data_IF_271251437935
#
_entry.id   IF_271251437935
#
_cell.length_a   1.000
_cell.length_b   1.000
_cell.length_c   1.000
_cell.angle_alpha   90.00
_cell.angle_beta   90.00
_cell.angle_gamma   90.00
#
_symmetry.space_group_name_H-M   'P 1'
#
loop_
_entity.id
_entity.type
_entity.pdbx_description
1 polymer ?
#
# COMPACT_ATOMS: atom_id res chain seq x y z
N UNK A 1 -20.13 22.22 -13.58
CA UNK A 1 -20.83 21.22 -13.95
C UNK A 1 -20.50 19.92 -13.16
N UNK A 2 -21.30 19.12 -12.74
CA UNK A 2 -19.93 18.18 -11.83
C UNK A 2 -19.11 16.99 -12.60
N UNK A 3 -19.16 16.93 -13.53
CA UNK A 3 -18.37 15.76 -14.59
C UNK A 3 -17.75 16.54 -15.12
N UNK A 4 -18.31 17.93 -15.70
CA UNK A 4 -16.86 18.44 -16.22
C UNK A 4 -16.00 19.27 -15.01
N UNK A 5 -16.30 19.35 -14.15
CA UNK A 5 -15.16 19.70 -12.77
C UNK A 5 -14.49 18.67 -12.49
N UNK A 6 -15.04 17.40 -12.36
CA UNK A 6 -13.83 16.40 -12.50
C UNK A 6 -13.16 16.00 -13.18
N UNK A 7 -13.47 16.34 -14.77
CA UNK A 7 -12.72 16.16 -16.30
C UNK A 7 -11.69 16.75 -15.64
N UNK A 8 -11.87 18.11 -15.37
CA UNK A 8 -10.82 19.21 -15.21
C UNK A 8 -9.76 18.64 -14.60
N UNK A 9 -9.92 18.23 -13.43
CA UNK A 9 -9.28 17.49 -12.35
C UNK A 9 -8.22 16.46 -12.63
N UNK A 10 -8.89 15.30 -13.02
CA UNK A 10 -8.62 14.22 -13.68
C UNK A 10 -7.49 14.52 -15.01
N UNK A 11 -7.79 15.41 -15.83
CA UNK A 11 -7.29 15.61 -17.27
C UNK A 11 -5.73 16.36 -16.67
N UNK A 12 -6.33 17.27 -15.92
CA UNK A 12 -4.69 18.18 -15.30
C UNK A 12 -3.59 17.72 -14.60
N UNK A 13 -4.37 16.54 -13.94
CA UNK A 13 -3.62 15.53 -12.68
C UNK A 13 -2.40 15.30 -13.42
N UNK A 14 -2.08 14.57 -14.58
CA UNK A 14 -1.08 13.82 -15.19
C UNK A 14 -0.25 12.77 -14.14
N UNK A 15 1.22 13.04 -13.55
CA UNK A 15 1.40 12.32 -12.51
C UNK A 15 0.91 12.71 -11.54
N UNK A 16 0.69 14.15 -11.15
CA UNK A 16 0.46 14.24 -9.65
C UNK A 16 -0.46 13.33 -8.64
N UNK A 17 -0.06 13.42 -7.89
CA UNK A 17 -0.77 12.86 -6.55
C UNK A 17 -2.13 13.50 -6.31
N UNK A 18 -3.02 13.64 -6.37
CA UNK A 18 -4.34 14.30 -5.78
C UNK A 18 -4.40 13.61 -4.05
N UNK A 19 -4.92 14.72 -2.96
CA UNK A 19 -5.44 14.22 -1.93
C UNK A 19 -6.83 14.60 -1.63
N UNK A 20 -7.44 13.81 -2.04
CA UNK A 20 -8.89 13.73 -1.86
C UNK A 20 -9.81 13.63 -0.60
N UNK A 21 -10.09 14.50 -0.42
CA UNK A 21 -11.41 14.18 0.92
C UNK A 21 -13.15 14.13 0.87
N UNK A 22 -13.63 13.86 1.21
CA UNK A 22 -14.96 14.17 1.39
C UNK A 22 -15.52 14.93 2.41
N UNK A 23 -16.19 16.09 1.56
CA UNK A 23 -16.42 17.21 2.27
C UNK A 23 -17.97 17.39 2.94
N UNK A 24 -17.95 17.93 4.23
CA UNK A 24 -19.37 18.01 4.63
C UNK A 24 -20.53 18.98 3.72
N UNK A 25 -21.56 18.66 3.51
CA UNK A 25 -22.11 20.15 2.30
C UNK A 25 -22.22 21.08 2.19
N UNK A 26 -21.81 21.60 3.54
CA UNK A 26 -22.33 23.34 4.20
C UNK A 26 -20.89 24.11 3.62
N UNK A 27 -19.98 23.11 3.38
CA UNK A 27 -18.45 23.82 2.25
C UNK A 27 -18.44 23.81 1.03
N UNK A 28 -19.88 23.38 0.59
CA UNK A 28 -19.78 23.90 -1.06
C UNK A 28 -19.47 22.30 -1.89
N UNK A 29 -20.33 22.30 -2.95
CA UNK A 29 -19.73 21.10 -3.47
C UNK A 29 -18.51 20.63 -3.82
N UNK A 30 -17.45 21.62 -4.15
CA UNK A 30 -15.76 21.37 -4.19
C UNK A 30 -15.11 22.42 -3.94
N UNK A 31 -14.16 22.06 -3.55
CA UNK A 31 -13.06 23.04 -2.94
C UNK A 31 -11.72 22.22 -3.91
N UNK A 32 -10.54 23.53 -4.44
CA UNK A 32 -9.66 22.84 -4.54
C UNK A 32 -8.36 23.57 -4.12
N UNK A 33 -7.46 23.08 -3.44
CA UNK A 33 -6.37 24.10 -2.96
C UNK A 33 -5.07 23.23 -3.41
N UNK A 34 -4.48 23.66 -4.47
CA UNK A 34 -3.12 23.05 -5.17
C UNK A 34 -3.49 21.16 -5.68
N UNK A 35 -3.25 20.50 -5.07
CA UNK A 35 -3.43 18.92 -5.04
C UNK A 35 -4.54 18.31 -4.14
N UNK A 36 -4.74 19.19 -3.06
CA UNK A 36 -5.68 18.77 -1.84
C UNK A 36 -7.28 19.47 -2.52
N UNK A 37 -7.83 18.18 -2.95
CA UNK A 37 -9.57 18.24 -3.74
C UNK A 37 -10.40 17.86 -2.66
N UNK A 38 -11.01 18.91 -2.13
CA UNK A 38 -12.53 18.86 -1.46
C UNK A 38 -13.41 18.91 -2.16
N UNK A 39 -14.30 17.47 -1.98
CA UNK A 39 -15.44 17.59 -2.61
C UNK A 39 -16.53 16.33 -2.04
N UNK A 40 -18.05 17.13 -2.52
CA UNK A 40 -19.01 16.16 -1.60
C UNK A 40 -19.32 15.15 -2.23
N UNK A 41 -19.63 13.86 -1.56
CA UNK A 41 -20.07 12.76 -1.94
C UNK A 41 -21.48 12.99 -3.27
N UNK A 42 -22.36 14.28 -2.70
CA UNK A 42 -23.46 14.12 -4.15
C UNK A 42 -22.49 14.92 -5.54
N UNK A 43 -22.12 15.66 -4.96
CA UNK A 43 -20.77 16.28 -6.52
C UNK A 43 -20.36 14.75 -7.39
N UNK A 44 -20.30 13.96 -6.65
CA UNK A 44 -19.56 12.60 -7.43
C UNK A 44 -20.19 11.61 -7.84
N UNK A 45 -21.17 11.39 -7.10
CA UNK A 45 -21.96 10.34 -7.34
C UNK A 45 -22.85 11.56 -8.97
N UNK A 46 -22.94 12.96 -8.90
CA UNK A 46 -23.75 13.39 -10.00
C UNK A 46 -22.56 13.53 -11.20
N UNK A 47 -21.24 13.27 -10.87
CA UNK A 47 -20.09 13.11 -12.08
C UNK A 47 -20.16 11.47 -12.51
N UNK A 48 -20.06 10.59 -11.25
CA UNK A 48 -20.13 9.47 -12.06
C UNK A 48 -21.27 8.59 -12.90
N UNK A 49 -22.36 9.61 -12.73
CA UNK A 49 -23.36 9.10 -13.55
C UNK A 49 -23.28 9.51 -15.25
N UNK A 50 -22.60 10.34 -15.29
CA UNK A 50 -22.80 10.87 -16.51
C UNK A 50 -21.28 10.17 -17.12
N UNK A 51 -20.59 10.29 -16.08
CA UNK A 51 -19.03 9.19 -16.92
C UNK A 51 -18.77 7.78 -16.88
N UNK A 52 -20.24 7.28 -16.28
CA UNK A 52 -20.57 5.30 -16.25
C UNK A 52 -21.28 5.60 -17.96
N UNK A 53 -22.52 6.36 -17.70
CA UNK A 53 -22.68 6.87 -19.19
C UNK A 53 -21.55 6.74 -20.68
N UNK A 54 -21.22 7.67 -20.40
CA UNK A 54 -20.12 7.96 -21.39
C UNK A 54 -19.39 6.50 -21.45
N UNK A 55 -19.05 6.22 -20.51
CA UNK A 55 -17.55 4.36 -20.74
C UNK A 55 -18.59 3.78 -21.38
N UNK A 56 -19.84 3.30 -20.79
CA UNK A 56 -20.47 2.05 -21.19
C UNK A 56 -21.23 2.26 -22.55
N UNK A 57 -21.39 3.72 -23.16
CA UNK A 57 -21.72 3.44 -24.48
C UNK A 57 -20.41 3.27 -25.12
N UNK A 58 -19.87 3.81 -24.72
CA UNK A 58 -18.35 3.95 -25.90
C UNK A 58 -17.80 2.10 -26.06
N UNK A 59 -18.20 1.39 -24.78
CA UNK A 59 -17.66 -0.27 -24.71
C UNK A 59 -18.56 -0.67 -25.68
N UNK A 60 -20.18 -0.39 -25.83
CA UNK A 60 -21.43 -1.63 -26.29
C UNK A 60 -21.00 -0.48 -27.63
N UNK A 61 -20.36 0.64 -27.84
CA UNK A 61 -19.92 0.73 -29.40
C UNK A 61 -18.68 -0.35 -30.42
N UNK A 62 -17.56 -0.16 -29.14
CA UNK A 62 -16.82 -1.52 -29.81
C UNK A 62 -16.72 -2.77 -29.71
N UNK A 63 -17.87 -3.26 -28.93
CA UNK A 63 -18.23 -4.69 -28.90
C UNK A 63 -19.27 -4.71 -30.49
N UNK A 64 -20.14 -3.63 -30.96
CA UNK A 64 -20.56 -4.18 -32.00
C UNK A 64 -19.99 -4.19 -33.34
N UNK A 65 -20.32 -5.74 -33.98
CA UNK A 65 -18.84 -6.24 -34.92
C UNK A 65 -19.13 -5.68 -36.57
N UNK A 66 -19.92 -4.17 -36.46
CA UNK A 66 -20.34 -3.72 -37.54
C UNK A 66 -18.80 -2.26 -37.66
N UNK A 67 -18.20 -2.23 -36.46
CA UNK A 67 -17.14 -0.91 -36.87
C UNK A 67 -15.84 -1.98 -36.94
N UNK A 68 -15.18 -1.01 -38.29
CA UNK A 68 -13.32 -1.67 -38.59
C UNK A 68 -13.06 -1.76 -37.34
N UNK A 69 -11.68 -2.51 -37.33
CA UNK A 69 -10.62 -2.68 -35.96
C UNK A 69 -10.02 -1.11 -36.07
N UNK A 70 -10.42 -0.26 -35.01
CA UNK A 70 -9.52 0.76 -35.31
C UNK A 70 -8.16 0.77 -35.15
N UNK A 71 -7.44 1.11 -36.36
CA UNK A 71 -5.82 1.34 -36.48
C UNK A 71 -5.76 2.66 -36.22
N UNK A 72 -7.21 3.38 -35.53
CA UNK A 72 -6.62 4.98 -35.09
C UNK A 72 -7.37 4.89 -34.35
N UNK A 73 -7.26 4.90 -32.98
CA UNK A 73 -7.93 5.16 -31.46
C UNK A 73 -7.65 6.68 -31.29
N UNK A 74 -9.05 7.13 -31.75
CA UNK A 74 -8.96 8.80 -31.28
C UNK A 74 -8.64 8.99 -30.00
N UNK A 75 -7.35 9.87 -30.29
CA UNK A 75 -6.84 10.09 -28.81
C UNK A 75 -7.81 11.25 -27.52
N UNK A 76 -8.49 11.92 -28.77
CA UNK A 76 -9.29 12.57 -27.39
C UNK A 76 -10.63 11.76 -27.02
N UNK A 77 -11.07 10.72 -27.45
CA UNK A 77 -12.08 9.80 -27.01
C UNK A 77 -10.97 8.68 -26.19
N UNK A 78 -9.61 8.19 -25.98
CA UNK A 78 -9.01 7.60 -25.55
C UNK A 78 -8.80 8.26 -23.76
N UNK A 79 -8.20 9.57 -23.97
CA UNK A 79 -8.13 10.57 -22.92
C UNK A 79 -9.77 10.76 -22.27
N UNK A 80 -11.03 10.96 -22.56
CA UNK A 80 -12.11 11.38 -21.97
C UNK A 80 -12.35 9.60 -21.28
N UNK A 81 -12.21 8.58 -22.12
CA UNK A 81 -12.38 7.39 -21.32
C UNK A 81 -11.46 6.99 -20.06
N UNK A 82 -10.08 7.50 -20.14
CA UNK A 82 -9.68 7.44 -19.02
C UNK A 82 -9.86 8.59 -18.14
N UNK A 83 -10.64 9.42 -18.20
CA UNK A 83 -10.95 10.33 -17.41
C UNK A 83 -11.90 9.56 -16.79
N UNK A 84 -13.05 8.99 -17.58
CA UNK A 84 -14.77 8.53 -16.67
C UNK A 84 -13.83 7.36 -16.25
N UNK A 85 -13.21 6.20 -16.62
CA UNK A 85 -12.52 5.10 -15.34
C UNK A 85 -12.21 5.67 -14.17
N UNK A 86 -11.14 7.28 -14.37
CA UNK A 86 -10.84 7.86 -12.96
C UNK A 86 -12.27 8.12 -12.00
N UNK A 87 -12.69 8.85 -12.43
CA UNK A 87 -13.98 9.27 -12.06
C UNK A 87 -14.98 8.34 -11.68
N UNK A 88 -14.91 6.65 -12.01
CA UNK A 88 -16.07 5.32 -11.60
C UNK A 88 -14.71 5.03 -10.49
N UNK A 89 -13.79 5.02 -10.66
CA UNK A 89 -13.21 4.18 -9.51
C UNK A 89 -12.59 5.45 -7.79
N UNK A 90 -12.97 6.58 -8.40
CA UNK A 90 -13.20 7.46 -7.16
C UNK A 90 -14.37 7.16 -6.92
N UNK A 91 -15.68 7.40 -6.97
CA UNK A 91 -17.22 6.55 -6.56
C UNK A 91 -17.07 4.98 -6.35
N UNK A 92 -16.10 4.26 -7.05
CA UNK A 92 -16.35 2.79 -7.00
C UNK A 92 -15.15 2.10 -6.95
N UNK A 93 -14.04 2.02 -6.09
CA UNK A 93 -12.70 1.49 -5.81
C UNK A 93 -12.99 -0.20 -6.34
N UNK A 94 -14.13 -0.87 -6.20
CA UNK A 94 -14.22 -2.71 -6.50
C UNK A 94 -14.49 -2.80 -7.82
N UNK A 95 -14.89 -1.25 -8.96
CA UNK A 95 -15.48 -1.37 -10.22
C UNK A 95 -14.41 -2.37 -11.42
N UNK A 96 -14.32 -3.42 -11.04
CA UNK A 96 -13.64 -4.61 -11.91
C UNK A 96 -13.39 -4.26 -13.25
N UNK A 97 -14.55 -3.47 -13.84
CA UNK A 97 -14.16 -3.40 -15.47
C UNK A 97 -13.73 -1.74 -16.05
N UNK A 98 -13.58 -1.70 -14.74
CA UNK A 98 -12.81 0.18 -15.06
C UNK A 98 -11.33 -0.31 -14.69
N UNK A 99 -11.32 -1.06 -13.59
CA UNK A 99 -9.49 -1.52 -13.48
C UNK A 99 -9.18 -2.49 -14.60
N UNK A 100 -10.27 -3.24 -15.16
CA UNK A 100 -9.49 -4.49 -16.48
C UNK A 100 -10.01 -3.59 -17.80
N UNK A 101 -10.28 -2.74 -18.30
CA UNK A 101 -10.04 -1.53 -18.99
C UNK A 101 -8.78 -0.28 -19.29
N UNK A 102 -8.53 0.05 -17.56
CA UNK A 102 -7.07 0.46 -17.69
C UNK A 102 -6.21 -0.61 -18.19
N UNK A 103 -6.24 -1.31 -17.45
CA UNK A 103 -5.14 -2.76 -17.87
C UNK A 103 -4.90 -2.79 -19.38
N UNK A 104 -6.53 -3.21 -20.41
CA UNK A 104 -5.94 -3.23 -21.62
C UNK A 104 -5.52 -2.42 -22.25
N UNK A 105 -5.95 -0.76 -22.15
CA UNK A 105 -5.76 0.06 -22.54
C UNK A 105 -3.66 0.94 -22.21
N UNK A 106 -3.52 0.17 -21.36
CA UNK A 106 -2.24 0.16 -21.13
C UNK A 106 -1.17 -1.08 -21.66
N UNK A 107 -1.91 -2.13 -21.92
CA UNK A 107 -1.55 -3.23 -22.91
C UNK A 107 -1.40 -2.92 -24.31
N UNK A 108 -2.60 -2.23 -24.66
CA UNK A 108 -2.36 -1.87 -26.39
C UNK A 108 -1.60 -0.66 -26.76
N UNK A 109 -0.36 -0.41 -26.05
CA UNK A 109 0.27 0.35 -26.02
C UNK A 109 1.83 -0.44 -26.32
N UNK A 110 1.71 -1.77 -26.02
CA UNK A 110 2.91 -2.78 -26.18
C UNK A 110 2.23 -3.72 -28.12
N UNK A 111 3.84 -3.78 -28.47
CA UNK A 111 3.53 -4.98 -29.81
C UNK A 111 3.23 -6.05 -28.95
N UNK A 112 2.50 -6.71 -29.86
CA UNK A 112 1.74 -8.26 -29.65
C UNK A 112 2.71 -9.12 -29.04
N UNK A 113 4.13 -8.77 -29.76
CA UNK A 113 4.88 -9.84 -29.52
C UNK A 113 6.36 -9.01 -29.26
N UNK A 114 7.14 -9.32 -28.52
CA UNK A 114 8.33 -9.18 -28.06
C UNK A 114 8.32 -7.64 -27.10
N UNK A 115 8.73 -7.46 -25.39
CA UNK A 115 9.16 -6.30 -24.80
C UNK A 115 10.73 -6.25 -24.97
N UNK A 116 11.21 -7.00 -25.52
CA UNK A 116 13.07 -6.42 -26.12
C UNK A 116 13.09 -5.71 -27.52
N UNK A 117 12.05 -5.93 -28.24
CA UNK A 117 12.08 -4.67 -29.30
C UNK A 117 11.14 -3.99 -29.34
N UNK A 118 10.97 -2.95 -28.33
CA UNK A 118 10.09 -1.55 -28.25
C UNK A 118 11.31 -0.78 -28.70
N UNK A 119 10.93 -0.15 -29.32
CA UNK A 119 11.86 1.40 -29.21
C UNK A 119 11.96 2.09 -28.60
N UNK A 120 12.91 2.83 -28.45
CA UNK A 120 13.22 4.10 -26.96
C UNK A 120 11.66 4.72 -26.56
N UNK A 121 11.38 5.50 -27.55
CA UNK A 121 9.97 6.47 -27.70
C UNK A 121 9.05 5.35 -26.98
N UNK A 122 8.45 4.26 -27.55
CA UNK A 122 7.38 3.59 -27.45
C UNK A 122 7.50 2.42 -25.73
N UNK A 123 9.14 2.41 -25.54
CA UNK A 123 9.15 2.18 -23.96
C UNK A 123 8.73 3.31 -23.17
N UNK A 124 9.11 4.75 -23.44
CA UNK A 124 9.46 5.64 -22.73
C UNK A 124 7.69 6.05 -22.41
N UNK A 125 7.02 5.61 -23.66
CA UNK A 125 5.35 6.29 -23.26
C UNK A 125 4.60 5.33 -22.68
N UNK A 126 5.15 3.96 -22.55
CA UNK A 126 4.71 3.18 -21.97
C UNK A 126 4.60 3.17 -19.88
N UNK A 127 6.66 3.27 -19.99
CA UNK A 127 6.78 3.75 -18.67
C UNK A 127 5.97 5.01 -18.56
N UNK A 128 5.64 6.18 -18.66
CA UNK A 128 5.26 7.30 -18.54
C UNK A 128 3.69 6.61 -18.20
N UNK A 129 2.94 6.04 -19.23
CA UNK A 129 1.70 5.51 -18.70
C UNK A 129 1.24 4.62 -17.39
N UNK A 130 2.60 3.99 -17.36
CA UNK A 130 2.66 2.93 -16.22
C UNK A 130 3.01 3.65 -14.64
N UNK A 131 3.45 5.26 -14.80
CA UNK A 131 3.63 6.27 -13.74
C UNK A 131 2.50 7.10 -13.60
N UNK A 132 1.74 7.26 -14.78
CA UNK A 132 0.53 8.04 -14.52
C UNK A 132 -0.34 6.94 -13.52
N UNK A 133 -0.62 6.10 -14.07
CA UNK A 133 -1.50 4.72 -13.06
C UNK A 133 -1.06 4.35 -11.79
N UNK A 134 0.15 4.29 -10.91
CA UNK A 134 1.02 4.38 -9.79
C UNK A 134 0.63 5.51 -9.17
N UNK A 135 0.57 6.59 -9.84
CA UNK A 135 0.05 8.20 -8.98
C UNK A 135 -1.43 8.23 -9.02
N UNK A 136 -1.79 7.81 -9.92
CA UNK A 136 -3.95 7.52 -9.67
C UNK A 136 -4.13 6.72 -8.54
N UNK A 137 -3.36 5.65 -8.31
CA UNK A 137 -3.52 4.09 -7.27
C UNK A 137 -2.85 4.99 -6.30
N UNK A 138 -1.85 5.64 -5.63
CA UNK A 138 -1.61 6.62 -4.81
C UNK A 138 -2.57 7.63 -4.26
N UNK A 139 -3.24 8.10 -5.42
CA UNK A 139 -3.96 9.33 -5.05
C UNK A 139 -5.18 8.63 -4.35
N UNK A 140 -5.57 7.60 -4.72
CA UNK A 140 -6.41 7.20 -3.73
C UNK A 140 -6.50 6.41 -2.87
N UNK A 141 -5.16 5.44 -2.64
CA UNK A 141 -4.56 4.65 -1.58
C UNK A 141 -4.54 5.39 -0.32
N UNK A 142 -3.95 6.96 -0.65
CA UNK A 142 -3.26 7.72 0.22
C UNK A 142 -4.12 9.06 0.75
N UNK A 143 -5.41 9.06 0.19
CA UNK A 143 -6.25 9.88 0.29
C UNK A 143 -7.44 9.39 1.60
N UNK A 144 -8.02 10.50 2.46
CA UNK A 144 -8.92 9.95 3.42
C UNK A 144 -10.44 9.54 2.72
N UNK A 145 -10.03 8.50 2.30
CA UNK A 145 -10.76 7.54 1.17
C UNK A 145 -10.96 6.23 2.01
N UNK A 146 -11.87 6.43 3.24
CA UNK A 146 -12.11 4.68 4.05
C UNK A 146 -12.00 3.61 3.10
N UNK A 147 -13.17 3.55 1.90
CA UNK A 147 -12.81 2.36 1.10
C UNK A 147 -11.98 2.30 0.19
N UNK A 148 -11.55 2.99 -0.21
CA UNK A 148 -9.99 3.01 -1.55
C UNK A 148 -8.69 2.44 -0.80
N UNK A 149 -8.42 2.77 0.73
CA UNK A 149 -7.04 3.07 1.15
C UNK A 149 -7.22 1.59 1.31
N UNK A 150 -8.49 0.94 1.72
CA UNK A 150 -8.08 -0.97 1.93
C UNK A 150 -8.68 -1.58 0.78
N UNK A 151 -8.84 -0.97 -0.21
CA UNK A 151 -9.25 -1.49 -1.29
C UNK A 151 -8.45 -2.91 -1.97
N UNK A 152 -8.88 -4.28 -1.89
CA UNK A 152 -8.49 -5.36 -2.18
C UNK A 152 -8.26 -5.06 -3.86
N UNK A 153 -9.15 -4.38 -4.93
CA UNK A 153 -8.64 -4.37 -6.02
C UNK A 153 -7.84 -3.17 -6.44
N UNK A 154 -7.76 -2.25 -5.72
CA UNK A 154 -6.76 -1.13 -6.41
C UNK A 154 -5.24 -1.51 -5.54
N UNK A 155 -5.20 -2.46 -4.51
CA UNK A 155 -3.75 -2.53 -4.21
C UNK A 155 -3.04 -4.01 -4.93
N UNK A 156 -4.21 -4.83 -5.56
CA UNK A 156 -3.94 -5.98 -6.96
C UNK A 156 -3.34 -5.08 -8.08
N UNK A 157 -4.29 -4.21 -8.38
CA UNK A 157 -3.95 -3.64 -9.72
C UNK A 157 -2.57 -2.49 -9.69
N UNK A 158 -2.52 -2.14 -8.23
CA UNK A 158 -1.05 -1.13 -7.83
C UNK A 158 -0.09 -2.49 -8.71
N UNK A 159 0.41 -3.69 -7.62
CA UNK A 159 1.05 -4.92 -7.70
C UNK A 159 1.40 -5.08 -9.16
N UNK A 160 -0.53 -5.45 -10.13
CA UNK A 160 0.05 -5.21 -11.53
C UNK A 160 0.86 -4.61 -12.34
N UNK A 161 0.91 -3.17 -11.83
CA UNK A 161 1.67 -2.17 -12.60
C UNK A 161 2.58 -2.19 -12.51
N UNK A 162 2.99 -2.38 -11.09
CA UNK A 162 4.64 -2.73 -11.15
C UNK A 162 5.42 -3.46 -11.48
N UNK A 163 4.61 -4.83 -12.11
CA UNK A 163 5.06 -5.86 -12.56
C UNK A 163 5.32 -5.57 -14.04
N UNK A 164 4.32 -5.36 -14.49
CA UNK A 164 4.63 -4.43 -15.86
C UNK A 164 5.84 -3.48 -16.00
N UNK A 165 5.65 -2.45 -15.25
CA UNK A 165 6.86 -1.12 -15.27
C UNK A 165 8.45 -1.84 -14.88
N UNK A 166 8.30 -2.71 -13.81
CA UNK A 166 9.57 -3.93 -13.92
C UNK A 166 10.19 -4.57 -15.28
N UNK A 167 9.28 -5.23 -15.71
CA UNK A 167 9.40 -5.90 -16.84
C UNK A 167 9.98 -4.72 -18.59
N UNK A 168 9.34 -3.52 -18.01
CA UNK A 168 9.50 -2.74 -19.81
C UNK A 168 10.51 -1.94 -19.30
N UNK A 169 11.10 -1.62 -17.50
CA UNK A 169 12.31 -0.87 -17.79
C UNK A 169 13.60 -2.03 -17.94
N UNK A 170 14.37 -1.72 -18.67
CA UNK A 170 15.78 -2.29 -19.27
C UNK A 170 16.34 -2.83 -18.06
N UNK A 171 16.80 -3.93 -18.01
CA UNK A 171 17.85 -3.99 -17.17
C UNK A 171 19.08 -3.19 -16.63
N UNK A 172 19.61 -2.04 -17.40
CA UNK A 172 20.90 -1.11 -17.44
C UNK A 172 19.82 0.18 -16.36
N UNK A 173 18.47 0.55 -16.54
CA UNK A 173 18.06 1.12 -16.15
C UNK A 173 16.61 0.60 -15.01
N UNK A 174 17.45 -0.77 -14.07
CA UNK A 174 16.86 -1.29 -12.83
C UNK A 174 16.75 0.14 -12.25
N UNK A 175 15.94 1.24 -12.16
CA UNK A 175 14.78 1.78 -10.82
C UNK A 175 16.13 1.37 -9.38
N UNK A 176 16.85 2.15 -8.90
CA UNK A 176 17.22 1.91 -7.81
C UNK A 176 16.00 0.94 -6.77
N UNK A 177 16.19 -0.25 -6.41
CA UNK A 177 15.81 -1.26 -6.16
C UNK A 177 15.22 -0.67 -4.57
N UNK A 178 16.42 0.00 -3.60
CA UNK A 178 15.95 0.02 -2.59
C UNK A 178 15.14 1.55 -2.75
N UNK A 179 15.18 2.74 -3.70
CA UNK A 179 14.64 3.73 -3.84
C UNK A 179 13.01 3.38 -4.44
N UNK A 180 12.90 2.35 -5.28
CA UNK A 180 11.18 2.17 -5.22
C UNK A 180 10.55 1.16 -4.31
N UNK A 181 11.64 0.40 -3.63
CA UNK A 181 11.17 -0.30 -2.30
C UNK A 181 10.07 0.79 -1.42
N UNK A 182 11.34 2.21 -0.75
CA UNK A 182 10.95 3.04 -0.17
C UNK A 182 9.81 3.69 -0.47
N UNK A 183 10.07 4.07 -1.48
CA UNK A 183 8.48 4.60 -2.05
C UNK A 183 7.50 3.84 -2.29
N UNK A 184 7.19 2.55 -2.14
CA UNK A 184 6.31 1.51 -2.01
C UNK A 184 5.77 1.65 -0.24
N UNK A 185 6.99 1.08 0.31
CA UNK A 185 6.55 1.22 1.73
C UNK A 185 5.88 2.70 2.18
N UNK A 186 6.53 3.95 1.60
CA UNK A 186 6.21 5.14 2.09
C UNK A 186 4.24 5.43 1.94
N UNK A 187 3.87 4.62 0.83
CA UNK A 187 2.54 4.32 -0.14
C UNK A 187 1.52 3.64 1.34
N UNK A 188 2.53 2.68 1.60
CA UNK A 188 1.77 1.18 2.74
C UNK A 188 1.62 1.88 4.18
N UNK A 189 2.39 2.62 4.61
CA UNK A 189 2.74 3.43 5.91
C UNK A 189 1.68 4.15 6.03
N UNK A 190 1.88 5.14 4.93
CA UNK A 190 0.88 6.35 4.80
C UNK A 190 -0.91 5.75 5.08
N UNK A 191 -1.04 4.47 3.91
CA UNK A 191 -2.14 3.64 3.65
C UNK A 191 -2.55 3.25 5.60
N UNK A 192 -1.69 3.27 5.83
CA UNK A 192 -1.97 2.32 7.33
C UNK A 192 -2.31 3.54 8.64
N UNK A 193 -1.72 4.88 8.13
CA UNK A 193 -2.31 5.67 9.09
C UNK A 193 -3.52 6.33 8.92
N UNK A 194 -4.29 6.46 7.43
CA UNK A 194 -5.52 6.72 7.12
C UNK A 194 -6.48 5.23 7.12
N UNK A 195 -5.90 4.06 7.50
CA UNK A 195 -7.01 2.89 7.66
C UNK A 195 -5.93 2.51 8.78
N UNK A 196 -6.40 2.49 10.01
CA UNK A 196 -5.59 0.89 11.32
C UNK A 196 -6.24 0.00 10.46
N UNK A 197 -4.91 -0.78 10.50
CA UNK A 197 -4.78 -2.15 10.66
C UNK A 197 -5.10 -2.85 9.49
N UNK A 198 -4.37 -2.14 8.51
CA UNK A 198 -5.18 -2.35 6.78
C UNK A 198 -4.11 -3.13 6.21
N UNK A 199 -5.03 -4.84 6.55
CA UNK A 199 -4.07 -5.58 5.95
C UNK A 199 -3.94 -5.68 5.22
N UNK A 200 -4.72 -5.14 3.71
CA UNK A 200 -4.16 -5.55 2.24
C UNK A 200 -3.10 -4.51 1.96
N UNK A 201 -2.92 -3.14 2.35
CA UNK A 201 -1.65 -2.82 1.94
C UNK A 201 -0.44 -3.50 2.69
N UNK A 202 -0.25 -3.63 4.10
CA UNK A 202 0.82 -4.59 4.46
C UNK A 202 0.65 -6.01 3.63
N UNK A 203 -0.45 -6.29 3.12
CA UNK A 203 0.15 -7.85 2.56
C UNK A 203 0.22 -7.72 1.14
N UNK A 204 -0.26 -6.66 0.36
CA UNK A 204 0.78 -6.15 -0.78
C UNK A 204 1.95 -5.83 -0.70
N UNK A 205 2.89 -5.45 0.71
CA UNK A 205 4.17 -4.70 0.58
C UNK A 205 4.73 -6.44 0.75
N UNK A 206 4.06 -7.37 1.57
CA UNK A 206 4.51 -8.45 2.04
C UNK A 206 4.75 -8.86 0.19
N UNK A 207 4.01 -9.38 -0.72
CA UNK A 207 3.77 -10.00 -2.28
C UNK A 207 5.17 -8.95 -2.91
N UNK A 208 5.25 -7.84 -2.43
CA UNK A 208 6.15 -6.93 -3.49
C UNK A 208 7.81 -7.00 -3.28
N UNK A 209 7.86 -7.44 -1.55
CA UNK A 209 9.12 -7.88 -1.78
C UNK A 209 9.21 -9.29 -2.26
N UNK A 210 8.64 -10.39 -1.52
CA UNK A 210 8.98 -11.70 -2.17
C UNK A 210 9.44 -11.58 -3.85
N UNK A 211 8.54 -10.83 -4.31
CA UNK A 211 9.13 -10.68 -5.99
C UNK A 211 10.20 -10.29 -6.12
N UNK A 212 10.56 -8.75 -5.38
CA UNK A 212 11.92 -7.88 -5.80
C UNK A 212 12.51 -8.97 -5.32
N UNK A 213 12.58 -10.63 -4.38
CA UNK A 213 13.85 -10.66 -3.59
C UNK A 213 14.51 -12.08 -4.70
N UNK A 214 13.45 -11.93 -5.78
CA UNK A 214 13.67 -13.57 -6.85
C UNK A 214 14.65 -13.21 -7.79
N UNK A 215 15.22 -11.90 -8.11
CA UNK A 215 16.66 -11.99 -8.57
C UNK A 215 17.37 -11.08 -8.11
N UNK A 216 17.52 -10.99 -6.52
CA UNK A 216 18.38 -9.92 -6.04
C UNK A 216 18.97 -10.43 -5.00
N UNK A 217 21.01 -10.46 -5.47
CA UNK A 217 21.64 -11.26 -4.27
C UNK A 217 21.66 -10.55 -3.78
N UNK A 218 22.25 -12.13 -2.37
CA UNK A 218 21.75 -11.66 -1.25
C UNK A 218 20.17 -11.80 -0.45
N UNK A 219 19.01 -11.96 -1.87
CA UNK A 219 17.65 -12.73 -1.04
C UNK A 219 17.17 -11.81 -0.68
N UNK A 220 16.01 -12.25 0.24
CA UNK A 220 14.91 -11.37 0.64
C UNK A 220 15.66 -10.48 2.07
N UNK A 221 16.74 -11.02 3.02
CA UNK A 221 17.41 -10.16 4.03
C UNK A 221 17.62 -9.36 3.55
N UNK A 222 18.63 -8.43 2.40
CA UNK A 222 19.30 -7.52 2.22
C UNK A 222 17.76 -6.41 1.99
N UNK A 223 16.79 -7.08 1.03
CA UNK A 223 15.74 -5.54 1.09
C UNK A 223 15.15 -5.54 2.43
N UNK A 224 14.62 -6.51 3.22
CA UNK A 224 14.18 -6.58 4.82
C UNK A 224 14.73 -5.75 5.57
N UNK A 225 16.34 -5.50 5.58
CA UNK A 225 17.05 -5.45 6.46
C UNK A 225 17.08 -3.17 6.40
N UNK A 226 16.79 -3.24 4.76
CA UNK A 226 16.97 -1.62 4.12
C UNK A 226 16.11 -0.93 4.70
N UNK A 227 14.57 -1.45 5.03
CA UNK A 227 13.40 -1.04 5.69
C UNK A 227 12.68 -1.05 6.79
N UNK A 228 13.77 -2.14 7.41
CA UNK A 228 13.31 -2.26 8.74
C UNK A 228 13.35 -1.30 9.66
N UNK A 229 14.42 -0.45 10.23
CA UNK A 229 14.23 0.85 10.87
C UNK A 229 13.05 1.23 10.50
N UNK A 230 12.59 1.74 9.27
CA UNK A 230 11.63 2.73 8.98
C UNK A 230 10.18 2.04 9.45
N UNK A 231 10.10 0.77 9.56
CA UNK A 231 9.00 -0.23 9.77
C UNK A 231 8.61 0.46 11.30
N UNK A 232 9.85 0.01 11.56
CA UNK A 232 9.69 0.00 13.59
C UNK A 232 9.77 1.08 13.82
N UNK A 233 10.17 2.55 13.07
CA UNK A 233 9.84 3.38 13.74
C UNK A 233 8.07 4.09 13.45
N UNK A 234 7.65 3.67 12.18
CA UNK A 234 6.34 3.48 12.05
C UNK A 234 5.73 2.50 13.41
N UNK A 235 5.55 1.61 13.52
CA UNK A 235 5.30 0.33 14.58
C UNK A 235 5.34 1.25 15.36
N UNK A 236 6.12 1.66 16.27
CA UNK A 236 6.15 2.35 17.44
C UNK A 236 5.30 4.03 17.28
N UNK A 237 5.10 4.46 16.38
CA UNK A 237 4.19 5.49 16.28
C UNK A 237 2.63 5.02 16.28
N UNK A 238 2.52 3.85 16.06
CA UNK A 238 1.17 3.20 15.42
C UNK A 238 1.29 1.59 16.94
N UNK A 239 1.11 1.93 17.94
CA UNK A 239 1.06 0.75 18.22
C UNK A 239 -0.28 -0.60 18.92
N UNK A 240 -0.96 0.00 18.28
CA UNK A 240 -2.29 -1.16 18.40
C UNK A 240 -2.66 -0.93 16.33
N UNK A 241 -1.35 -1.04 15.86
CA UNK A 241 -1.78 -1.22 14.42
C UNK A 241 -0.86 -3.07 14.59
N UNK A 242 -1.74 -4.21 14.40
CA UNK A 242 -1.85 -5.56 13.98
C UNK A 242 -0.93 -5.69 12.93
N UNK A 243 -1.32 -5.12 11.87
CA UNK A 243 -0.86 -5.43 10.41
C UNK A 243 0.78 -4.53 10.29
N UNK A 244 0.78 -3.08 10.89
CA UNK A 244 2.21 -2.97 10.83
C UNK A 244 3.34 -3.84 11.51
N UNK A 245 2.84 -4.47 13.01
CA UNK A 245 3.36 -5.03 13.61
C UNK A 245 3.73 -6.56 13.13
N UNK A 246 2.70 -6.89 12.29
CA UNK A 246 2.90 -8.52 11.72
C UNK A 246 3.74 -8.48 10.87
N UNK A 247 3.90 -7.47 9.74
CA UNK A 247 4.57 -7.02 9.18
C UNK A 247 5.87 -6.78 9.07
N UNK A 248 6.18 -5.95 10.58
CA UNK A 248 7.65 -6.44 11.09
C UNK A 248 8.25 -7.14 11.29
N UNK A 249 7.56 -8.33 11.64
CA UNK A 249 7.70 -9.67 12.22
C UNK A 249 7.92 -10.59 10.93
N UNK A 250 7.63 -10.56 10.11
CA UNK A 250 7.76 -10.94 8.85
C UNK A 250 9.32 -10.31 7.85
N UNK A 251 9.39 -9.29 8.36
CA UNK A 251 10.79 -8.37 7.99
C UNK A 251 11.72 -9.06 9.01
N UNK A 252 11.86 -9.11 10.22
CA UNK A 252 12.71 -9.80 11.19
C UNK A 252 13.02 -11.19 11.03
N UNK A 253 11.38 -12.10 10.15
CA UNK A 253 12.15 -13.50 9.98
C UNK A 253 13.11 -13.79 8.76
N UNK A 254 13.38 -12.53 7.61
CA UNK A 254 13.98 -12.30 6.78
C UNK A 254 15.17 -12.10 7.30
N UNK A 255 15.32 -10.95 7.84
CA UNK A 255 16.96 -10.90 8.54
C UNK A 255 17.89 -11.97 9.17
N UNK A 256 18.62 -12.63 8.86
CA UNK A 256 19.28 -13.59 9.58
C UNK A 256 19.83 -13.40 10.77
N UNK A 257 20.63 -11.96 11.07
CA UNK A 257 21.18 -11.13 12.30
C UNK A 257 20.04 -11.07 13.45
N UNK A 258 20.48 -11.81 14.21
CA UNK A 258 20.07 -11.99 15.53
C UNK A 258 20.28 -10.97 16.49
N UNK A 259 20.93 -10.05 16.22
CA UNK A 259 21.56 -9.03 17.46
C UNK A 259 20.45 -7.85 16.79
N UNK A 260 20.19 -7.88 15.86
CA UNK A 260 19.02 -7.19 14.71
C UNK A 260 17.36 -7.28 15.46
N UNK A 261 17.46 -8.88 15.44
CA UNK A 261 16.57 -9.41 16.00
C UNK A 261 15.83 -9.34 17.47
N UNK A 262 16.71 -9.37 18.11
CA UNK A 262 17.16 -8.93 19.79
C UNK A 262 16.84 -7.42 20.08
N UNK A 263 17.68 -6.29 19.42
CA UNK A 263 17.37 -4.89 19.26
C UNK A 263 16.19 -4.40 18.82
N UNK A 264 15.25 -5.27 18.06
CA UNK A 264 13.89 -4.76 17.90
C UNK A 264 13.46 -5.25 18.80
N UNK A 265 12.78 -6.28 19.09
CA UNK A 265 12.06 -6.95 19.91
C UNK A 265 12.29 -5.93 21.61
N UNK A 266 13.86 -5.80 21.78
CA UNK A 266 13.92 -4.45 22.86
C UNK A 266 13.47 -3.29 23.15
N UNK A 267 13.95 -2.56 21.61
CA UNK A 267 13.23 -1.05 21.48
C UNK A 267 11.52 -1.83 21.30
N UNK A 268 10.77 -2.47 21.08
CA UNK A 268 9.57 -2.28 20.85
C UNK A 268 9.17 -2.86 22.43
N UNK A 269 9.77 -3.53 23.73
CA UNK A 269 9.53 -3.79 24.76
C UNK A 269 9.37 -2.55 25.32
N UNK A 270 10.79 -2.01 25.08
CA UNK A 270 11.00 -0.77 26.12
C UNK A 270 10.13 0.71 25.98
N UNK A 271 9.68 0.67 24.52
CA UNK A 271 8.60 1.81 24.13
C UNK A 271 7.32 1.44 25.27
N UNK A 272 6.80 0.44 24.76
CA UNK A 272 5.70 -0.08 25.60
C UNK A 272 5.58 0.33 27.24
N UNK A 273 6.85 -0.23 28.12
CA UNK A 273 6.65 -0.06 29.08
C UNK A 273 6.99 1.62 29.66
N UNK A 274 7.55 2.49 28.78
CA UNK A 274 8.24 3.62 28.98
C UNK A 274 6.75 4.51 28.18
N UNK A 275 5.83 4.23 27.29
CA UNK A 275 4.47 4.59 27.53
C UNK A 275 3.46 4.06 28.25
N UNK A 276 3.79 3.47 29.04
CA UNK A 276 2.60 2.53 29.50
C UNK A 276 1.65 1.80 28.54
N UNK A 277 2.10 1.50 27.66
CA UNK A 277 0.85 0.66 26.88
C UNK A 277 0.43 -0.19 27.33
N UNK A 278 -1.00 -0.37 26.97
CA UNK A 278 -1.81 -1.56 27.53
C UNK A 278 -2.45 -2.48 26.30
N UNK A 279 -2.15 -2.13 25.08
CA UNK A 279 -2.68 -2.47 23.93
C UNK A 279 -2.11 -3.58 23.60
N UNK A 280 -3.02 -5.11 22.91
CA UNK A 280 -2.75 -5.90 22.54
C UNK A 280 -2.13 -6.16 21.30
N UNK A 281 -2.08 -5.25 20.46
CA UNK A 281 -1.17 -5.09 19.14
C UNK A 281 0.54 -5.61 19.26
N UNK A 282 1.21 -4.58 19.88
CA UNK A 282 2.56 -4.40 20.20
C UNK A 282 2.93 -5.63 21.65
N UNK A 283 2.07 -5.78 22.16
CA UNK A 283 2.84 -7.42 23.21
C UNK A 283 2.29 -8.56 22.32
N UNK A 284 1.01 -8.99 21.30
CA UNK A 284 1.33 -9.37 20.60
C UNK A 284 2.88 -9.98 19.61
N UNK A 285 3.19 -9.09 18.90
CA UNK A 285 4.41 -8.88 18.51
C UNK A 285 5.66 -9.09 19.30
N UNK A 286 5.67 -8.81 20.37
CA UNK A 286 6.52 -9.19 21.53
C UNK A 286 6.67 -10.33 21.77
N UNK A 287 5.80 -10.81 22.15
CA UNK A 287 5.08 -12.76 22.59
C UNK A 287 5.67 -13.38 20.83
N UNK A 288 5.40 -13.29 19.89
CA UNK A 288 5.94 -14.12 18.51
C UNK A 288 7.51 -13.88 18.45
N UNK A 289 7.32 -12.47 18.57
CA UNK A 289 9.32 -12.15 18.24
C UNK A 289 10.35 -12.97 19.23
N UNK A 290 9.77 -12.76 20.52
CA UNK A 290 10.48 -13.50 21.53
C UNK A 290 10.84 -15.12 21.24
N UNK A 291 9.71 -15.75 20.83
CA UNK A 291 9.53 -17.13 20.45
C UNK A 291 10.18 -17.44 19.45
N UNK A 292 10.10 -16.64 18.35
CA UNK A 292 11.00 -17.03 16.97
C UNK A 292 12.02 -16.84 16.97
N UNK A 293 12.59 -16.11 17.53
CA UNK A 293 14.04 -15.09 17.76
C UNK A 293 14.66 -15.60 19.19
N UNK A 294 14.13 -16.52 20.05
CA UNK A 294 14.82 -17.03 20.98
C UNK A 294 15.05 -15.72 22.19
N UNK A 295 15.12 -15.38 22.12
CA UNK A 295 15.12 -13.78 22.76
C UNK A 295 14.14 -13.46 24.15
N UNK A 296 13.74 -14.42 24.59
CA UNK A 296 13.06 -14.84 25.97
C UNK A 296 14.46 -14.08 27.60
N UNK A 297 15.47 -14.36 27.37
CA UNK A 297 16.51 -13.97 28.05
C UNK A 297 16.88 -12.32 28.56
N UNK A 298 16.52 -12.18 27.14
CA UNK A 298 16.75 -10.06 26.92
C UNK A 298 15.86 -9.60 27.64
N UNK A 299 14.20 -10.15 26.79
CA UNK A 299 13.14 -9.69 27.30
C UNK A 299 12.69 -9.70 28.78
N UNK A 300 13.57 -10.98 29.71
CA UNK A 300 12.93 -11.10 30.43
C UNK A 300 14.02 -10.13 31.54
N UNK A 301 15.25 -9.97 30.88
CA UNK A 301 16.14 -8.83 31.89
C UNK A 301 15.62 -7.24 31.60
N UNK A 302 14.86 -6.88 30.47
CA UNK A 302 14.39 -5.88 30.05
C UNK A 302 13.01 -5.43 31.37
N UNK A 303 12.54 -6.57 31.84
CA UNK A 303 11.74 -6.69 32.92
C UNK A 303 12.00 -6.73 34.22
N UNK A 304 13.59 -6.47 34.51
CA UNK A 304 14.01 -6.62 35.75
C UNK A 304 13.34 -7.53 36.52
N UNK A 305 13.75 -9.06 35.49
CA UNK A 305 12.83 -10.31 36.30
C UNK A 305 14.14 -11.07 36.73
N UNK A 306 14.25 -11.65 37.91
CA UNK A 306 14.85 -12.46 39.03
C UNK A 306 15.08 -13.81 38.07
N UNK A 307 16.05 -14.71 37.60
CA UNK A 307 16.33 -15.91 37.38
C UNK A 307 14.91 -16.91 37.64
N UNK A 308 14.49 -16.85 39.20
CA UNK A 308 13.55 -17.49 39.39
C UNK A 308 12.63 -17.20 38.79
N UNK A 309 11.67 -15.61 38.88
CA UNK A 309 10.87 -14.99 38.34
C UNK A 309 10.26 -15.13 36.63
N UNK A 310 11.61 -15.13 35.94
CA UNK A 310 11.79 -15.59 34.55
C UNK A 310 11.19 -17.07 34.60
N UNK A 311 11.87 -17.81 34.88
CA UNK A 311 11.46 -19.10 34.58
C UNK A 311 9.80 -19.69 34.66
N UNK A 312 9.28 -18.59 36.10
CA UNK A 312 7.93 -19.12 36.29
C UNK A 312 6.86 -18.19 35.08
N UNK A 313 7.48 -16.88 34.44
CA UNK A 313 7.32 -16.35 33.82
C UNK A 313 6.78 -17.06 32.44
N UNK A 314 8.15 -17.82 32.30
CA UNK A 314 8.19 -18.34 30.82
C UNK A 314 6.96 -19.60 30.75
N UNK A 315 6.82 -20.55 31.99
CA UNK A 315 5.84 -21.55 32.26
C UNK A 315 4.43 -20.51 32.45
N UNK A 316 4.05 -20.07 32.79
CA UNK A 316 3.14 -19.20 32.80
C UNK A 316 2.80 -18.98 30.86
N UNK A 317 3.35 -18.21 30.12
CA UNK A 317 3.32 -18.31 28.77
C UNK A 317 2.63 -19.96 28.25
N UNK A 318 3.44 -20.64 28.28
CA UNK A 318 3.14 -22.12 27.50
C UNK A 318 1.46 -22.05 27.98
N UNK A 319 0.59 -22.28 29.63
CA UNK A 319 -0.47 -22.20 29.86
C UNK A 319 -1.42 -21.62 29.30
N UNK A 320 -1.43 -20.35 28.81
CA UNK A 320 -2.02 -19.19 28.87
C UNK A 320 -2.75 -18.78 26.98
N UNK A 321 -4.30 -18.88 27.10
CA UNK A 321 -4.52 -18.81 26.09
C UNK A 321 -4.39 -17.35 25.22
N UNK A 322 -4.30 -16.54 26.36
CA UNK A 322 -3.77 -15.31 26.18
C UNK A 322 -2.63 -14.57 26.18
N UNK A 323 -1.84 -14.79 25.86
CA UNK A 323 -0.15 -14.58 26.41
C UNK A 323 0.23 -13.19 26.10
N UNK A 324 -0.46 -12.37 25.12
CA UNK A 324 -0.12 -10.92 25.47
C UNK A 324 -0.65 -10.08 26.53
N UNK A 325 -1.51 -11.04 27.23
CA UNK A 325 -1.78 -10.20 28.76
C UNK A 325 -0.88 -10.41 29.87
N UNK A 326 -0.25 -11.70 29.55
CA UNK A 326 0.97 -11.72 30.59
C UNK A 326 2.27 -11.10 30.14
N UNK A 327 2.35 -10.69 29.24
CA UNK A 327 3.38 -9.61 28.62
C UNK A 327 3.08 -8.10 28.91
N UNK A 328 1.80 -7.89 28.86
CA UNK A 328 1.63 -6.57 29.61
C UNK A 328 1.69 -6.22 31.16
N UNK A 329 0.71 -7.24 31.71
CA UNK A 329 0.71 -7.35 33.54
C UNK A 329 2.07 -7.39 33.76
N UNK A 330 3.48 -8.07 33.33
CA UNK A 330 4.69 -8.21 33.97
C UNK A 330 5.58 -6.61 33.31
N UNK A 331 4.84 -5.87 32.19
CA UNK A 331 5.33 -4.78 31.84
C UNK A 331 4.74 -3.91 32.86
N UNK A 332 3.57 -3.96 33.55
CA UNK A 332 3.07 -2.92 34.73
C UNK A 332 3.58 -2.78 35.52
N UNK A 333 4.54 -4.65 36.58
CA UNK A 333 5.03 -4.02 37.84
C UNK A 333 6.56 -3.02 37.47
N UNK A 334 6.76 -2.39 36.20
CA UNK A 334 7.97 -1.99 35.88
C UNK A 334 7.72 -0.39 35.73
N UNK A 335 6.35 -0.04 35.63
CA UNK A 335 5.77 1.28 35.06
C UNK A 335 6.25 2.15 36.37
N UNK A 336 6.95 2.52 37.70
CA UNK A 336 6.96 2.98 38.49
C UNK A 336 7.14 4.54 37.95
#
# INVERSE_FOLDING_TARGET
DAFQDLCRIFSARKERILEIEFLPPALGPLLQDGCSIGITKKHVVKAFTVARRIFFQALDADNSASAPPRKDVDTDTDAKLAVCSEIILLYDCEHLTACNWRKRRILALLPPHDHDGLDPAQRQAVIQALDNELSLMKTYQCSPLPRHTKSPTLWQHRLWVLDYKMRVQSCDARTDVFALLNTELSTVLRAGELHPKNYYAFNYMRLFLGWLSRDMEGGPAVLAQSILEQTLTWCLGHPADISGWGFLLYLLEAVPDQAVREDTVDRALRYAIGIRWEGESLYTFVDLAVQAFAAMDRATRILGMSATAAETFNSHLDHRLARWKTWRDAAKEVWT
#
